data_IF_506989738034
#
_entry.id   IF_506989738034
#
_cell.length_a   1.000
_cell.length_b   1.000
_cell.length_c   1.000
_cell.angle_alpha   90.00
_cell.angle_beta   90.00
_cell.angle_gamma   90.00
#
_symmetry.space_group_name_H-M   'P 1'
#
loop_
_entity.id
_entity.type
_entity.pdbx_description
1 polymer ?
#
# COMPACT_ATOMS: atom_id res chain seq x y z
N UNK A 1 -10.29 25.35 -72.66
CA UNK A 1 -11.55 25.90 -72.07
C UNK A 1 -10.94 26.55 -70.92
N UNK A 2 -11.15 27.63 -70.02
CA UNK A 2 -11.10 28.71 -70.38
C UNK A 2 -10.81 29.97 -69.42
N UNK A 3 -10.17 30.95 -69.39
CA UNK A 3 -9.80 32.12 -69.38
C UNK A 3 -10.02 32.88 -67.88
N UNK A 4 -9.70 33.52 -67.11
CA UNK A 4 -8.99 35.61 -67.57
C UNK A 4 -9.46 36.70 -66.83
N UNK A 5 -8.04 37.84 -67.05
CA UNK A 5 -8.77 38.92 -66.58
C UNK A 5 -9.28 39.90 -65.13
N UNK A 6 -9.36 40.72 -64.97
CA UNK A 6 -8.49 42.35 -65.20
C UNK A 6 -8.64 43.23 -64.27
N UNK A 7 -8.47 44.76 -64.09
CA UNK A 7 -8.03 45.87 -63.85
C UNK A 7 -7.42 46.59 -63.64
N UNK A 8 -7.29 48.16 -63.02
CA UNK A 8 -6.36 49.65 -63.22
C UNK A 8 -6.23 50.41 -62.17
N UNK A 9 -5.40 51.66 -62.23
CA UNK A 9 -5.59 53.01 -61.34
C UNK A 9 -4.40 53.53 -61.26
N UNK A 10 -4.74 55.19 -61.30
CA UNK A 10 -4.17 55.80 -59.90
C UNK A 10 -3.13 56.84 -59.08
N UNK A 11 -2.56 57.41 -58.27
CA UNK A 11 -1.46 58.47 -58.12
C UNK A 11 -1.11 58.48 -56.36
N UNK A 12 -0.30 59.18 -55.66
CA UNK A 12 -0.30 59.01 -54.28
C UNK A 12 1.52 59.45 -53.94
N UNK A 13 1.33 60.43 -52.75
CA UNK A 13 2.30 60.99 -52.12
C UNK A 13 2.64 59.63 -51.01
N UNK A 14 3.62 60.54 -50.14
CA UNK A 14 4.42 59.63 -48.82
C UNK A 14 5.29 58.62 -48.91
N UNK A 15 6.36 58.92 -47.95
CA UNK A 15 6.84 58.50 -46.93
C UNK A 15 7.18 56.62 -47.10
N UNK A 16 8.96 56.29 -47.54
CA UNK A 16 8.89 54.82 -47.48
C UNK A 16 8.62 54.34 -46.02
N UNK A 17 9.33 53.05 -45.81
CA UNK A 17 9.12 51.73 -44.93
C UNK A 17 7.38 51.22 -44.42
N UNK A 18 7.34 50.78 -45.51
CA UNK A 18 6.39 49.84 -45.28
C UNK A 18 5.93 49.26 -44.46
N UNK A 19 5.16 49.56 -42.94
CA UNK A 19 4.75 48.03 -42.20
C UNK A 19 3.83 47.19 -42.69
N UNK A 20 4.52 45.81 -42.35
CA UNK A 20 4.05 44.32 -43.06
C UNK A 20 4.60 43.23 -42.23
N UNK A 21 6.15 43.12 -41.67
CA UNK A 21 6.82 42.08 -41.91
C UNK A 21 6.45 41.44 -40.02
N UNK A 22 5.53 42.53 -38.99
CA UNK A 22 5.52 42.33 -37.65
C UNK A 22 4.32 41.60 -37.57
N UNK A 23 2.66 41.49 -38.23
CA UNK A 23 1.79 40.68 -37.68
C UNK A 23 2.52 39.08 -37.70
N UNK A 24 2.23 38.63 -39.27
CA UNK A 24 2.22 36.90 -38.59
C UNK A 24 3.66 36.68 -37.92
N UNK A 25 4.40 37.40 -37.74
CA UNK A 25 5.68 36.82 -37.24
C UNK A 25 5.27 37.08 -35.38
N UNK A 26 4.40 37.83 -34.91
CA UNK A 26 3.46 38.47 -33.79
C UNK A 26 2.43 37.10 -33.46
N UNK A 27 2.08 36.56 -34.10
CA UNK A 27 1.03 35.34 -34.43
C UNK A 27 1.68 34.10 -34.19
N UNK A 28 2.63 33.83 -35.08
CA UNK A 28 3.64 32.47 -34.93
C UNK A 28 3.92 32.15 -33.71
N UNK A 29 4.89 33.61 -32.97
CA UNK A 29 5.28 34.13 -31.74
C UNK A 29 4.33 33.27 -30.89
N UNK A 30 3.09 34.16 -30.31
CA UNK A 30 1.99 33.87 -29.68
C UNK A 30 1.40 32.36 -30.08
N UNK A 31 1.42 31.53 -31.11
CA UNK A 31 1.22 30.41 -31.40
C UNK A 31 2.33 29.57 -30.68
N UNK A 32 3.58 29.67 -31.05
CA UNK A 32 4.62 29.05 -30.36
C UNK A 32 4.72 29.10 -28.51
N UNK A 33 4.53 30.60 -27.92
CA UNK A 33 4.33 30.49 -26.94
C UNK A 33 3.11 29.97 -26.24
N UNK A 34 2.06 29.54 -26.56
CA UNK A 34 1.11 29.14 -26.00
C UNK A 34 1.60 27.47 -26.34
N UNK A 35 1.83 27.23 -27.41
CA UNK A 35 2.00 25.58 -26.89
C UNK A 35 3.04 25.34 -26.03
N UNK A 36 4.20 26.02 -25.35
CA UNK A 36 5.17 25.84 -24.81
C UNK A 36 4.87 26.13 -23.50
N UNK A 37 3.60 27.28 -23.06
CA UNK A 37 3.21 27.65 -21.78
C UNK A 37 1.98 25.75 -21.62
N UNK A 38 1.44 25.43 -22.39
CA UNK A 38 0.64 24.26 -22.41
C UNK A 38 1.38 22.84 -22.11
N UNK A 39 2.67 22.82 -23.09
CA UNK A 39 3.91 22.00 -22.10
C UNK A 39 4.18 21.89 -21.07
N UNK A 40 4.67 23.51 -20.34
CA UNK A 40 5.39 23.80 -19.52
C UNK A 40 3.98 22.93 -18.54
N UNK A 41 2.69 23.64 -18.37
CA UNK A 41 1.36 23.55 -17.54
C UNK A 41 1.08 21.81 -17.34
N UNK A 42 1.11 21.12 -18.82
CA UNK A 42 0.98 19.73 -18.77
C UNK A 42 2.26 18.82 -17.63
N UNK A 43 3.32 19.10 -17.98
CA UNK A 43 4.48 19.02 -17.44
C UNK A 43 4.25 19.51 -15.77
N UNK A 44 4.38 20.92 -15.44
CA UNK A 44 4.25 21.14 -14.24
C UNK A 44 2.57 20.14 -13.42
N UNK A 45 1.66 20.06 -13.95
CA UNK A 45 0.74 19.04 -13.41
C UNK A 45 1.29 17.59 -13.29
N UNK A 46 1.84 17.17 -14.40
CA UNK A 46 2.32 16.02 -14.01
C UNK A 46 3.25 15.82 -12.76
N UNK A 47 4.20 16.76 -12.96
CA UNK A 47 4.96 16.23 -11.55
C UNK A 47 4.37 16.69 -10.29
N UNK A 48 3.75 17.63 -10.49
CA UNK A 48 2.86 17.77 -9.17
C UNK A 48 1.42 16.81 -8.76
N UNK A 49 1.38 16.21 -9.92
CA UNK A 49 0.20 15.08 -9.38
C UNK A 49 1.13 13.55 -8.98
N UNK A 50 2.46 13.45 -9.47
CA UNK A 50 3.42 12.21 -9.27
C UNK A 50 3.65 12.85 -7.31
N UNK A 51 3.86 13.88 -7.53
CA UNK A 51 4.24 14.27 -6.02
C UNK A 51 3.65 14.38 -5.04
N UNK A 52 1.99 14.47 -5.24
CA UNK A 52 0.12 14.38 -4.51
C UNK A 52 0.43 13.06 -4.01
N UNK A 53 0.33 11.84 -5.55
CA UNK A 53 0.83 10.46 -5.51
C UNK A 53 1.28 9.85 -4.40
N UNK A 54 2.74 10.36 -4.69
CA UNK A 54 3.75 9.91 -3.60
C UNK A 54 3.28 10.01 -2.72
N UNK A 55 2.94 11.49 -1.77
CA UNK A 55 2.83 12.05 -0.24
C UNK A 55 1.59 11.12 0.26
N UNK A 56 0.57 10.55 -0.65
CA UNK A 56 -0.46 10.28 -0.54
C UNK A 56 0.02 8.41 -0.10
N UNK A 57 0.70 8.11 -1.22
CA UNK A 57 1.20 6.38 -0.75
C UNK A 57 2.01 6.39 -0.06
N UNK A 58 2.65 7.23 0.44
CA UNK A 58 4.32 7.54 1.19
C UNK A 58 3.05 7.75 2.57
N UNK A 59 2.07 8.77 2.92
CA UNK A 59 1.52 8.56 4.28
C UNK A 59 0.86 7.48 4.40
N UNK A 60 0.37 6.14 3.45
CA UNK A 60 0.00 5.26 3.73
C UNK A 60 0.84 4.31 4.02
N UNK A 61 2.14 4.47 4.12
CA UNK A 61 2.57 3.83 4.24
C UNK A 61 3.79 3.99 5.62
N UNK A 62 3.77 5.05 5.77
CA UNK A 62 4.14 5.76 7.02
C UNK A 62 4.20 5.08 8.10
N UNK A 63 2.66 4.89 8.73
CA UNK A 63 2.15 3.90 9.61
C UNK A 63 3.06 2.43 10.04
N UNK A 64 3.80 2.20 9.01
CA UNK A 64 4.66 1.20 9.12
C UNK A 64 6.25 0.94 9.63
N UNK A 65 6.57 2.02 10.39
CA UNK A 65 7.82 2.06 9.86
C UNK A 65 8.56 3.22 11.25
N UNK A 66 7.82 3.45 11.79
CA UNK A 66 7.76 4.69 12.75
C UNK A 66 7.76 5.26 14.64
N UNK A 67 7.89 3.96 14.90
CA UNK A 67 8.23 4.15 16.41
C UNK A 67 9.54 3.08 16.51
N UNK A 68 10.37 4.05 17.53
CA UNK A 68 11.40 3.78 18.24
C UNK A 68 11.17 3.05 18.94
N UNK A 69 12.36 1.75 19.19
CA UNK A 69 13.03 1.34 19.97
C UNK A 69 13.87 -0.39 19.78
N UNK A 70 14.96 -0.03 20.29
CA UNK A 70 15.75 -1.15 20.91
C UNK A 70 16.27 -2.21 19.46
N UNK A 71 17.42 -2.21 18.95
CA UNK A 71 18.64 -3.72 19.36
C UNK A 71 17.96 -4.58 18.49
N UNK A 72 17.75 -4.55 17.03
CA UNK A 72 17.77 -5.36 15.93
C UNK A 72 19.26 -5.59 14.86
N UNK A 73 20.10 -5.86 15.38
CA UNK A 73 21.57 -5.86 14.55
C UNK A 73 20.48 -7.18 14.21
N UNK A 74 20.80 -6.98 12.28
CA UNK A 74 20.79 -7.92 11.53
C UNK A 74 21.38 -9.29 11.23
N UNK A 75 21.38 -9.78 12.05
CA UNK A 75 22.52 -11.14 12.32
C UNK A 75 21.87 -12.68 12.31
N UNK A 76 21.08 -12.20 11.33
CA UNK A 76 20.33 -13.77 11.22
C UNK A 76 19.65 -14.61 9.89
N UNK A 77 20.63 -14.09 8.91
CA UNK A 77 20.68 -15.14 7.68
C UNK A 77 20.29 -16.53 7.84
N UNK A 78 20.27 -17.61 8.84
CA UNK A 78 19.80 -18.82 9.26
C UNK A 78 18.83 -19.17 10.25
N UNK A 79 18.15 -18.29 10.74
CA UNK A 79 16.69 -18.46 11.70
C UNK A 79 15.74 -19.79 11.11
N UNK A 80 15.37 -20.42 11.65
CA UNK A 80 14.70 -21.70 11.40
C UNK A 80 13.31 -20.75 11.61
N UNK A 81 12.60 -21.12 10.45
CA UNK A 81 11.20 -20.69 10.45
C UNK A 81 10.27 -21.61 10.77
N UNK A 82 9.28 -21.26 11.45
CA UNK A 82 8.15 -22.60 11.78
C UNK A 82 6.44 -22.26 11.94
N UNK A 83 5.46 -22.68 11.50
CA UNK A 83 4.49 -22.77 11.01
C UNK A 83 3.92 -22.16 12.57
N UNK A 84 2.85 -21.21 12.39
CA UNK A 84 2.31 -20.59 14.01
C UNK A 84 0.94 -19.90 13.80
N UNK A 85 0.42 -19.62 14.60
CA UNK A 85 -0.81 -19.21 14.38
C UNK A 85 -1.15 -18.03 15.57
N UNK A 86 -1.77 -16.89 15.38
CA UNK A 86 -1.68 -16.16 16.27
C UNK A 86 -3.07 -16.28 18.21
N UNK A 87 -2.20 -16.33 18.62
CA UNK A 87 -3.68 -16.56 19.72
C UNK A 87 -4.22 -15.16 20.39
N UNK A 88 -4.92 -14.52 20.36
CA UNK A 88 -5.64 -13.37 20.50
C UNK A 88 -5.50 -13.49 22.32
N UNK A 89 -6.09 -14.89 22.73
CA UNK A 89 -6.28 -14.53 24.78
C UNK A 89 -4.39 -14.50 25.14
N UNK A 90 -3.81 -15.18 24.91
CA UNK A 90 -2.52 -14.82 24.87
C UNK A 90 -1.47 -13.65 24.11
N UNK A 91 -2.23 -13.47 23.19
CA UNK A 91 -1.54 -12.17 22.01
C UNK A 91 -0.15 -12.21 22.08
N UNK A 92 -0.38 -13.71 21.43
CA UNK A 92 1.72 -14.43 21.51
C UNK A 92 0.87 -15.55 20.05
N UNK A 93 2.18 -15.53 19.07
CA UNK A 93 2.31 -16.30 17.78
C UNK A 93 2.61 -17.56 18.61
N UNK A 94 1.95 -18.49 18.43
CA UNK A 94 1.54 -20.53 19.15
C UNK A 94 2.80 -20.85 17.56
N UNK A 95 3.16 -22.06 18.38
CA UNK A 95 4.06 -22.97 17.19
C UNK A 95 3.24 -24.04 17.14
N UNK A 96 3.01 -24.31 15.31
CA UNK A 96 2.60 -25.44 15.27
C UNK A 96 3.27 -26.67 15.01
N UNK A 97 3.17 -27.82 15.53
CA UNK A 97 4.32 -29.01 15.41
C UNK A 97 3.04 -29.95 14.82
N UNK A 98 3.91 -30.38 13.75
CA UNK A 98 3.46 -31.47 12.71
C UNK A 98 3.24 -32.58 13.58
N UNK A 99 2.14 -33.50 13.76
CA UNK A 99 0.78 -33.52 13.03
C UNK A 99 -0.05 -32.41 12.98
N UNK A 100 -0.17 -31.97 14.15
CA UNK A 100 -1.17 -31.28 14.55
C UNK A 100 -1.27 -29.93 13.46
N UNK A 101 -2.61 -29.40 14.07
CA UNK A 101 -3.31 -28.36 13.21
C UNK A 101 -3.79 -27.10 14.58
N UNK A 102 -3.92 -25.76 13.98
CA UNK A 102 -4.67 -24.99 14.83
C UNK A 102 -5.74 -25.41 15.52
N UNK A 103 -6.09 -25.57 16.87
CA UNK A 103 -7.64 -25.58 17.43
C UNK A 103 -8.67 -25.11 16.44
N UNK A 104 -9.81 -25.37 16.73
CA UNK A 104 -10.99 -24.64 16.00
C UNK A 104 -11.14 -23.06 16.84
N UNK A 105 -11.46 -21.89 16.60
CA UNK A 105 -11.67 -20.79 17.15
C UNK A 105 -12.81 -20.72 18.51
N UNK A 106 -13.65 -21.42 18.52
CA UNK A 106 -14.77 -22.04 19.52
C UNK A 106 -14.02 -22.84 20.35
N UNK A 107 -13.13 -23.94 20.36
CA UNK A 107 -12.48 -24.71 21.71
C UNK A 107 -11.03 -24.17 21.91
N UNK A 108 -10.62 -23.25 21.35
CA UNK A 108 -9.63 -22.12 22.14
C UNK A 108 -10.11 -21.20 23.17
N UNK A 109 -11.28 -20.88 22.45
CA UNK A 109 -12.22 -19.38 23.33
C UNK A 109 -12.41 -20.29 24.81
N UNK A 110 -13.23 -21.66 24.61
CA UNK A 110 -14.09 -22.69 25.64
C UNK A 110 -12.23 -22.81 26.92
N UNK A 111 -11.49 -23.16 25.93
CA UNK A 111 -10.12 -23.40 26.79
C UNK A 111 -9.81 -22.66 28.06
N UNK A 112 -9.97 -20.94 27.34
CA UNK A 112 -9.83 -19.88 28.27
C UNK A 112 -10.62 -19.24 29.16
N UNK A 113 -11.94 -19.99 28.80
CA UNK A 113 -12.66 -19.45 29.65
C UNK A 113 -12.91 -20.74 31.01
N UNK A 114 -12.74 -22.10 30.49
CA UNK A 114 -12.35 -22.93 31.56
C UNK A 114 -11.39 -22.86 32.29
N UNK A 115 -10.41 -21.81 32.66
CA UNK A 115 -9.22 -21.38 33.07
C UNK A 115 -9.44 -20.85 34.26
N UNK A 116 -10.66 -20.23 34.74
CA UNK A 116 -11.13 -19.31 36.17
C UNK A 116 -10.32 -17.95 35.96
N UNK A 117 -9.74 -17.52 35.21
CA UNK A 117 -9.14 -16.15 35.31
C UNK A 117 -9.77 -14.95 35.17
N UNK A 118 -9.56 -14.07 36.06
CA UNK A 118 -10.57 -12.85 36.39
C UNK A 118 -10.32 -11.74 35.02
N UNK A 119 -8.92 -11.98 34.51
CA UNK A 119 -8.72 -10.99 33.88
C UNK A 119 -9.01 -11.30 32.65
N UNK A 120 -9.56 -12.31 31.97
CA UNK A 120 -9.96 -12.89 30.86
C UNK A 120 -11.63 -12.45 30.09
N UNK A 121 -11.29 -11.78 29.38
CA UNK A 121 -12.06 -10.96 28.85
C UNK A 121 -12.69 -12.04 27.60
N UNK A 122 -13.79 -12.57 27.57
CA UNK A 122 -13.77 -13.36 26.54
C UNK A 122 -14.52 -13.11 25.75
N UNK A 123 -15.30 -11.42 25.54
CA UNK A 123 -15.76 -10.71 24.21
C UNK A 123 -15.19 -9.83 23.67
N UNK A 124 -13.95 -9.96 24.18
CA UNK A 124 -12.71 -8.95 23.97
C UNK A 124 -12.21 -9.78 22.72
N UNK A 125 -11.90 -11.41 22.89
CA UNK A 125 -11.14 -12.63 22.48
C UNK A 125 -11.82 -12.79 21.47
N UNK A 126 -13.35 -13.12 21.61
CA UNK A 126 -13.69 -13.46 20.66
C UNK A 126 -14.50 -13.00 19.60
N UNK A 127 -14.14 -11.20 19.95
CA UNK A 127 -13.83 -10.12 18.71
C UNK A 127 -13.09 -10.58 18.01
N UNK A 128 -11.29 -10.69 18.25
CA UNK A 128 -10.41 -10.99 17.86
C UNK A 128 -10.26 -12.10 17.05
N UNK A 129 -10.95 -13.66 17.46
CA UNK A 129 -10.63 -14.43 16.72
C UNK A 129 -11.29 -14.88 15.35
N UNK A 130 -10.77 -15.91 14.92
CA UNK A 130 -11.37 -15.50 13.11
C UNK A 130 -12.60 -16.34 13.34
N UNK A 131 -13.66 -16.40 12.06
CA UNK A 131 -14.66 -16.86 12.15
C UNK A 131 -14.80 -18.27 11.40
N UNK A 132 -13.71 -19.11 11.25
CA UNK A 132 -13.46 -19.88 10.79
C UNK A 132 -12.63 -21.05 11.40
N UNK A 133 -11.41 -20.71 10.97
CA UNK A 133 -10.10 -21.17 11.00
C UNK A 133 -9.05 -20.14 11.43
N UNK A 134 -7.98 -20.24 12.03
CA UNK A 134 -6.48 -19.40 11.89
C UNK A 134 -5.50 -19.24 10.85
N UNK A 135 -5.39 -18.36 10.57
CA UNK A 135 -4.21 -18.28 9.56
C UNK A 135 -3.24 -18.15 9.75
N UNK A 136 -2.47 -19.63 9.68
CA UNK A 136 -0.91 -20.17 9.48
C UNK A 136 -0.55 -18.88 9.01
N UNK A 137 0.71 -18.81 9.74
CA UNK A 137 2.21 -18.44 8.91
C UNK A 137 3.55 -18.86 9.00
N UNK A 138 4.10 -18.39 8.70
CA UNK A 138 5.89 -18.88 8.82
C UNK A 138 6.02 -17.43 9.91
N UNK A 139 6.81 -17.97 11.25
CA UNK A 139 7.37 -16.75 11.82
C UNK A 139 8.62 -17.72 12.03
N UNK A 140 9.84 -16.59 12.42
CA UNK A 140 11.20 -17.48 13.35
C UNK A 140 10.82 -17.52 14.44
N UNK A 141 11.54 -18.73 14.94
CA UNK A 141 11.25 -19.78 16.06
C UNK A 141 11.65 -18.69 17.59
N UNK A 142 12.28 -17.76 17.22
CA UNK A 142 12.66 -16.83 18.54
C UNK A 142 11.30 -16.03 18.38
N UNK A 143 10.59 -15.75 18.06
CA UNK A 143 9.21 -14.76 17.44
C UNK A 143 7.82 -15.93 17.98
N UNK A 144 8.09 -17.16 18.52
CA UNK A 144 7.40 -17.61 18.66
C UNK A 144 7.23 -18.59 20.15
N UNK A 145 5.84 -18.75 20.67
CA UNK A 145 5.83 -19.55 21.76
C UNK A 145 5.40 -21.10 21.87
N UNK A 146 5.24 -21.66 22.89
CA UNK A 146 5.46 -23.29 22.94
C UNK A 146 3.84 -23.46 22.86
N UNK A 147 2.92 -24.21 22.10
CA UNK A 147 1.30 -24.18 22.05
C UNK A 147 0.95 -24.32 23.08
N UNK A 148 -0.19 -23.50 23.52
CA UNK A 148 -0.79 -24.05 24.16
C UNK A 148 -1.97 -25.54 24.31
N UNK A 149 -2.54 -25.30 22.68
CA UNK A 149 -3.72 -25.71 22.66
C UNK A 149 -3.10 -26.29 20.92
N UNK A 150 -2.92 -27.67 20.63
CA UNK A 150 -3.12 -27.75 19.51
C UNK A 150 -4.53 -28.72 18.78
N UNK A 151 -5.00 -29.60 17.91
CA UNK A 151 -5.79 -30.10 17.11
C UNK A 151 -4.94 -31.24 16.87
N UNK A 152 -5.17 -32.81 17.51
CA UNK A 152 -4.71 -33.64 16.58
C UNK A 152 -5.71 -34.08 15.54
N UNK A 153 -5.34 -34.43 13.95
CA UNK A 153 -5.87 -34.84 13.04
C UNK A 153 -6.07 -36.36 12.83
N UNK A 154 -5.24 -36.74 13.55
CA UNK A 154 -5.07 -38.50 13.78
C UNK A 154 -5.72 -38.86 14.52
N UNK A 155 -6.11 -38.23 15.86
CA UNK A 155 -7.11 -38.67 17.06
C UNK A 155 -8.34 -38.36 17.38
N UNK A 156 -8.59 -37.12 16.12
CA UNK A 156 -9.68 -36.44 16.42
C UNK A 156 -9.73 -35.34 17.90
N UNK A 157 -8.71 -35.26 18.65
CA UNK A 157 -8.54 -34.68 19.92
C UNK A 157 -7.90 -33.26 19.85
N UNK A 158 -8.17 -32.67 20.95
CA UNK A 158 -7.39 -31.25 21.30
C UNK A 158 -6.05 -31.97 22.10
N UNK A 159 -5.32 -31.54 21.97
CA UNK A 159 -3.95 -31.95 23.21
C UNK A 159 -2.91 -30.20 23.85
N UNK A 160 -3.45 -30.23 25.07
CA UNK A 160 -3.16 -29.59 26.13
C UNK A 160 -1.46 -29.49 26.08
N UNK A 161 -0.89 -29.07 25.90
CA UNK A 161 0.60 -28.35 26.07
C UNK A 161 0.43 -27.97 27.60
N UNK A 162 0.74 -28.60 28.44
CA UNK A 162 1.34 -27.36 29.79
C UNK A 162 2.85 -27.54 29.67
N UNK A 163 3.32 -26.45 30.41
CA UNK A 163 4.58 -26.26 30.67
C UNK A 163 4.97 -27.12 31.34
#
# INVERSE_FOLDING_TARGET
MTHEQHMTGSAGSATAATSGASATTRESRRLVTRRQMLALCVSAATVLGLSVFAEEFFSHFKGVGEEDDDDVHVGRTNERRVAAYFNPATSRWERIVPPFVPPAPAELLRHYGDLDDDDFDEAQVAAALPKREFVVMERPFSQTYRPTLLYDTRSGKLVVFRD
#
